data_IF_261979343246
#
_entry.id   IF_261979343246
#
_cell.length_a   1.000
_cell.length_b   1.000
_cell.length_c   1.000
_cell.angle_alpha   90.00
_cell.angle_beta   90.00
_cell.angle_gamma   90.00
#
_symmetry.space_group_name_H-M   'P 1'
#
loop_
_entity.id
_entity.type
_entity.pdbx_description
1 polymer ?
#
# COMPACT_ATOMS: atom_id res chain seq x y z
N UNK A 1 28.81 8.80 38.34
CA UNK A 1 27.80 8.14 37.41
C UNK A 1 28.77 6.49 38.28
N UNK A 2 27.71 6.21 38.23
CA UNK A 2 27.83 4.43 38.44
C UNK A 2 27.00 3.72 36.92
N UNK A 3 28.26 2.69 36.29
CA UNK A 3 28.16 2.58 35.35
C UNK A 3 26.73 1.06 35.12
N UNK A 4 26.53 0.60 36.57
CA UNK A 4 24.87 0.09 36.54
C UNK A 4 23.84 0.77 35.89
N UNK A 5 23.96 2.17 36.46
CA UNK A 5 23.07 3.29 36.24
C UNK A 5 22.56 3.45 34.72
N UNK A 6 23.56 3.54 33.99
CA UNK A 6 23.78 3.60 32.52
C UNK A 6 24.00 2.56 31.60
N UNK A 7 23.74 1.45 32.30
CA UNK A 7 23.21 0.20 31.34
C UNK A 7 22.17 -0.25 31.99
N UNK A 8 21.48 0.14 32.87
CA UNK A 8 19.58 -0.34 33.30
C UNK A 8 19.23 0.87 32.25
N UNK A 9 19.22 2.06 32.13
CA UNK A 9 18.97 3.31 31.02
C UNK A 9 18.69 2.47 29.73
N UNK A 10 19.80 2.16 29.20
CA UNK A 10 20.69 1.46 27.98
C UNK A 10 19.50 0.67 27.53
N UNK A 11 19.48 0.00 28.69
CA UNK A 11 18.52 -1.73 28.07
C UNK A 11 17.13 -1.26 27.88
N UNK A 12 16.70 -0.66 29.02
CA UNK A 12 15.07 0.17 28.92
C UNK A 12 15.00 0.89 27.45
N UNK A 13 15.90 1.41 27.27
CA UNK A 13 15.94 2.69 25.80
C UNK A 13 16.14 1.68 24.59
N UNK A 14 16.71 0.80 24.76
CA UNK A 14 16.44 -0.51 23.82
C UNK A 14 15.38 -1.38 23.39
N UNK A 15 14.48 -1.74 24.83
CA UNK A 15 13.48 -1.85 25.16
C UNK A 15 12.39 -1.53 24.54
N UNK A 16 12.26 -0.01 24.36
CA UNK A 16 11.24 0.95 23.79
C UNK A 16 11.55 1.21 22.78
N UNK A 17 12.43 0.51 21.52
CA UNK A 17 12.80 1.44 20.43
C UNK A 17 12.22 0.02 19.43
N UNK A 18 11.29 -1.15 20.06
CA UNK A 18 11.27 -2.37 19.39
C UNK A 18 10.03 -2.23 18.80
N UNK A 19 9.27 -1.14 19.13
CA UNK A 19 7.93 -0.59 18.49
C UNK A 19 7.87 0.32 16.93
N UNK A 20 8.97 -0.35 15.92
CA UNK A 20 8.75 -0.10 14.79
C UNK A 20 7.97 0.01 13.54
N UNK A 21 7.13 0.58 13.58
CA UNK A 21 5.83 0.41 12.78
C UNK A 21 5.99 -0.65 11.38
N UNK A 22 5.26 -1.68 11.67
CA UNK A 22 5.19 -2.95 10.92
C UNK A 22 4.28 -2.74 9.85
N UNK A 23 3.91 -1.40 9.47
CA UNK A 23 2.66 -1.38 8.53
C UNK A 23 3.58 -1.23 7.35
N UNK A 24 2.82 -2.51 6.24
CA UNK A 24 3.35 -2.59 4.67
C UNK A 24 2.94 -1.10 4.08
N UNK A 25 3.05 -1.17 2.74
CA UNK A 25 2.61 -0.52 1.82
C UNK A 25 1.20 -0.32 1.91
N UNK A 26 0.72 0.54 1.51
CA UNK A 26 -1.21 0.30 1.17
C UNK A 26 -1.27 -0.10 0.12
N UNK A 27 -2.51 -0.65 -0.08
CA UNK A 27 -2.51 -1.72 -0.99
C UNK A 27 -3.98 -0.44 -1.69
N UNK A 28 -4.03 -1.13 -3.10
CA UNK A 28 -5.36 -0.64 -4.14
C UNK A 28 -6.28 -2.06 -4.14
N UNK A 29 -7.21 -1.67 -3.94
CA UNK A 29 -8.47 -2.78 -4.22
C UNK A 29 -9.46 -2.58 -4.63
N UNK A 30 -9.59 -3.23 -5.61
CA UNK A 30 -11.42 -3.20 -6.08
C UNK A 30 -12.38 -3.25 -5.48
N UNK A 31 -12.94 -2.06 -5.47
CA UNK A 31 -14.02 -2.29 -4.44
C UNK A 31 -15.19 -3.35 -4.56
N UNK A 32 -15.70 -3.00 -5.94
CA UNK A 32 -16.52 -4.02 -6.47
C UNK A 32 -16.27 -5.85 -5.68
N UNK A 33 -15.12 -5.83 -6.08
CA UNK A 33 -15.11 -7.64 -6.27
C UNK A 33 -14.05 -7.51 -5.49
N UNK A 34 -13.34 -6.87 -4.43
CA UNK A 34 -11.96 -7.32 -3.49
C UNK A 34 -11.08 -7.56 -3.90
N UNK A 35 -10.64 -7.22 -5.49
CA UNK A 35 -9.42 -7.68 -6.05
C UNK A 35 -8.68 -7.07 -5.60
N UNK A 36 -7.21 -7.66 -5.42
CA UNK A 36 -6.34 -7.17 -5.11
C UNK A 36 -5.39 -6.82 -6.38
N UNK A 37 -4.92 -5.16 -6.29
CA UNK A 37 -4.54 -4.08 -7.70
C UNK A 37 -2.82 -3.81 -7.19
N UNK A 38 -2.75 -4.35 -6.07
CA UNK A 38 -1.25 -3.89 -6.12
C UNK A 38 -0.95 -3.09 -4.88
N UNK A 39 0.56 -2.96 -4.65
CA UNK A 39 1.03 -2.80 -3.20
C UNK A 39 1.33 -0.62 -3.83
N UNK A 40 0.64 0.74 -3.04
CA UNK A 40 1.05 1.91 -3.48
C UNK A 40 2.73 1.92 -2.86
N UNK A 41 3.69 1.95 -3.59
CA UNK A 41 4.95 2.08 -3.40
C UNK A 41 5.53 2.70 -4.06
N UNK A 42 6.57 3.52 -3.69
CA UNK A 42 7.98 3.33 -4.72
C UNK A 42 8.85 2.53 -4.89
N UNK A 43 8.83 1.31 -4.52
CA UNK A 43 10.07 0.02 -4.68
C UNK A 43 9.66 -0.26 -6.35
N UNK A 44 10.53 -0.23 -7.18
CA UNK A 44 10.16 -0.90 -8.64
C UNK A 44 10.90 -2.08 -8.60
N UNK A 45 10.98 -3.00 -7.71
CA UNK A 45 11.51 -4.13 -7.62
C UNK A 45 10.55 -4.92 -6.72
N UNK A 46 9.49 -4.50 -6.14
CA UNK A 46 8.80 -5.43 -5.77
C UNK A 46 7.85 -5.85 -6.36
N UNK A 47 7.87 -7.69 -6.46
CA UNK A 47 6.25 -8.13 -7.52
C UNK A 47 4.97 -7.36 -7.44
N UNK A 48 4.44 -6.99 -6.12
CA UNK A 48 3.28 -6.36 -6.20
C UNK A 48 3.29 -4.93 -5.65
N UNK A 49 4.12 -4.06 -6.70
CA UNK A 49 4.50 -2.76 -6.42
C UNK A 49 3.41 -2.22 -7.96
N UNK A 50 2.71 -1.28 -7.54
CA UNK A 50 2.19 -0.62 -8.60
C UNK A 50 3.06 0.49 -9.37
N UNK A 51 4.90 0.80 -8.45
CA UNK A 51 5.81 1.63 -9.56
C UNK A 51 6.91 0.62 -10.35
N UNK A 52 6.17 -0.74 -10.04
CA UNK A 52 7.35 -2.07 -10.92
C UNK A 52 6.69 -1.90 -12.19
N UNK A 53 7.74 -1.16 -13.33
CA UNK A 53 7.37 -1.55 -15.04
C UNK A 53 7.40 -2.71 -15.16
N UNK A 54 7.68 -3.91 -14.95
CA UNK A 54 7.93 -5.03 -15.15
C UNK A 54 6.99 -6.20 -14.17
N UNK A 55 6.30 -5.48 -13.41
CA UNK A 55 5.58 -6.20 -12.54
C UNK A 55 3.90 -6.36 -12.98
N UNK A 56 3.19 -7.32 -12.22
CA UNK A 56 1.94 -7.31 -12.91
C UNK A 56 1.20 -6.60 -12.70
N UNK A 57 1.13 -5.72 -11.15
CA UNK A 57 0.56 -4.37 -11.10
C UNK A 57 0.85 -2.65 -11.70
N UNK A 58 1.97 -2.69 -11.96
CA UNK A 58 2.72 -1.43 -12.02
C UNK A 58 3.35 -1.77 -14.02
N UNK A 59 3.13 -2.86 -14.59
CA UNK A 59 3.86 -2.68 -16.03
C UNK A 59 2.12 -1.88 -16.63
N UNK A 60 2.66 -1.98 -17.72
CA UNK A 60 1.75 -1.00 -18.69
C UNK A 60 1.06 -1.74 -19.71
N UNK A 61 1.83 -3.04 -19.80
CA UNK A 61 0.94 -4.39 -20.67
C UNK A 61 0.55 -5.18 -19.79
N UNK A 62 0.04 -5.14 -18.31
CA UNK A 62 -0.63 -6.05 -17.50
C UNK A 62 -2.01 -5.67 -17.43
N UNK A 63 -3.08 -7.20 -17.63
CA UNK A 63 -4.72 -6.18 -17.77
C UNK A 63 -4.89 -5.92 -15.95
N UNK A 64 -4.34 -6.70 -15.18
CA UNK A 64 -4.20 -5.97 -13.82
C UNK A 64 -3.54 -5.15 -13.28
N UNK A 65 -2.93 -4.00 -13.71
CA UNK A 65 -2.03 -2.76 -13.75
C UNK A 65 -2.86 -1.81 -14.07
N UNK A 66 -2.72 -0.45 -13.12
CA UNK A 66 -3.44 0.73 -12.59
C UNK A 66 -2.51 1.76 -13.56
N UNK A 67 -1.54 1.07 -14.40
CA UNK A 67 -0.40 1.90 -15.15
C UNK A 67 -0.45 1.39 -16.82
N UNK A 68 -1.77 0.71 -17.36
CA UNK A 68 -1.95 0.42 -18.59
C UNK A 68 -2.89 0.84 -19.02
N UNK A 69 -2.66 1.64 -19.90
CA UNK A 69 -3.89 3.22 -20.58
C UNK A 69 -4.56 2.06 -21.64
N UNK A 70 -4.35 1.22 -21.85
CA UNK A 70 -5.67 -0.03 -22.18
C UNK A 70 -7.10 -0.54 -21.48
N UNK A 71 -6.11 -1.22 -20.22
CA UNK A 71 -6.46 -2.04 -19.25
C UNK A 71 -7.83 -1.55 -18.36
N UNK A 72 -8.14 -2.34 -18.04
CA UNK A 72 -9.66 -1.89 -17.38
C UNK A 72 -9.44 -1.31 -15.54
N UNK A 73 -8.38 -1.40 -15.53
CA UNK A 73 -7.68 -0.81 -14.29
C UNK A 73 -6.50 0.20 -14.40
N UNK A 74 -6.21 0.81 -15.40
CA UNK A 74 -5.66 2.03 -16.01
C UNK A 74 -5.76 2.77 -17.02
N UNK A 75 -6.64 2.44 -17.98
CA UNK A 75 -7.74 3.32 -18.84
C UNK A 75 -8.18 4.35 -18.84
N UNK A 76 -8.22 5.45 -18.95
CA UNK A 76 -9.15 6.84 -18.82
C UNK A 76 -10.15 6.30 -19.34
N UNK A 77 -10.89 5.68 -19.85
CA UNK A 77 -12.21 5.31 -20.23
C UNK A 77 -13.03 4.09 -19.50
N UNK A 78 -12.38 3.70 -18.33
CA UNK A 78 -12.62 2.49 -17.56
C UNK A 78 -13.25 3.11 -16.18
N UNK A 79 -14.55 2.45 -15.92
CA UNK A 79 -15.22 2.88 -14.84
C UNK A 79 -14.16 2.14 -13.22
N UNK A 80 -13.40 1.24 -13.54
CA UNK A 80 -12.89 0.61 -12.63
C UNK A 80 -11.04 1.35 -12.70
N UNK A 81 -11.19 2.88 -13.16
CA UNK A 81 -9.79 3.27 -13.00
C UNK A 81 -9.42 4.37 -12.45
N UNK A 82 -8.14 4.36 -11.49
CA UNK A 82 -8.16 5.68 -10.76
C UNK A 82 -8.19 6.76 -11.92
N UNK A 83 -7.55 6.65 -13.64
CA UNK A 83 -7.29 7.66 -14.20
C UNK A 83 -8.39 8.05 -14.95
N UNK A 84 -9.68 7.49 -14.78
CA UNK A 84 -10.90 7.98 -15.04
C UNK A 84 -11.47 9.08 -14.51
N UNK A 85 -11.33 10.58 -14.44
CA UNK A 85 -12.17 11.33 -13.94
C UNK A 85 -13.54 11.42 -13.67
N UNK A 86 -14.28 10.35 -14.37
CA UNK A 86 -15.88 9.70 -14.53
C UNK A 86 -16.05 8.76 -13.90
N UNK A 87 -14.69 7.91 -13.20
CA UNK A 87 -14.66 6.43 -12.87
C UNK A 87 -16.00 6.16 -11.96
N UNK A 88 -16.73 5.36 -11.70
CA UNK A 88 -17.85 4.80 -10.97
C UNK A 88 -17.62 3.75 -9.74
N UNK A 89 -16.36 3.51 -10.12
CA UNK A 89 -15.84 2.18 -9.38
C UNK A 89 -14.16 1.99 -8.95
N UNK A 90 -14.29 3.48 -8.82
CA UNK A 90 -12.44 3.64 -8.68
C UNK A 90 -11.49 2.33 -7.69
N UNK A 91 -10.58 2.14 -7.72
CA UNK A 91 -9.52 1.25 -6.94
C UNK A 91 -9.64 2.13 -5.55
N UNK A 92 -9.87 1.86 -4.37
CA UNK A 92 -9.68 1.93 -3.16
C UNK A 92 -8.79 1.77 -2.59
N UNK A 93 -8.19 3.02 -1.96
CA UNK A 93 -6.89 2.30 -0.98
C UNK A 93 -7.21 2.01 0.58
N UNK A 94 -6.21 0.75 0.77
CA UNK A 94 -6.83 0.40 2.01
C UNK A 94 -5.23 0.17 2.63
N UNK A 95 -5.23 0.69 3.93
CA UNK A 95 -4.53 0.66 4.86
C UNK A 95 -3.75 -0.73 5.06
N UNK A 96 -2.41 -0.94 5.19
CA UNK A 96 -2.17 -2.69 6.17
C UNK A 96 -2.62 -2.39 7.16
N UNK A 97 -3.66 -3.42 7.18
CA UNK A 97 -4.09 -3.44 8.86
C UNK A 97 -3.01 -3.86 10.29
N UNK A 98 -2.85 -2.73 11.26
CA UNK A 98 -2.25 -3.25 12.08
C UNK A 98 -2.76 -4.93 12.53
N UNK A 99 -2.15 -5.66 12.91
CA UNK A 99 -2.70 -6.86 13.70
C UNK A 99 -3.24 -6.32 15.15
N UNK A 100 -4.43 -6.14 15.44
CA UNK A 100 -5.23 -5.80 16.48
C UNK A 100 -6.08 -4.91 16.25
N UNK A 101 -5.91 -3.88 15.69
CA UNK A 101 -7.30 -2.38 15.27
C UNK A 101 -8.04 -2.78 14.18
N UNK A 102 -9.21 -3.07 14.45
CA UNK A 102 -10.47 -3.26 13.38
C UNK A 102 -9.89 -2.02 12.18
N UNK A 103 -10.66 -2.84 10.82
CA UNK A 103 -10.53 -1.73 9.67
C UNK A 103 -11.12 -0.18 9.93
N UNK A 104 -10.53 0.40 9.68
CA UNK A 104 -10.66 1.94 9.39
C UNK A 104 -10.91 2.23 7.90
N UNK A 105 -11.46 2.79 7.41
CA UNK A 105 -11.83 3.68 6.23
C UNK A 105 -11.11 4.57 6.25
N UNK A 106 -10.03 5.08 5.61
CA UNK A 106 -9.55 6.64 5.84
C UNK A 106 -10.55 7.41 4.89
N UNK A 107 -10.94 8.47 5.77
CA UNK A 107 -12.02 9.58 5.94
C UNK A 107 -10.67 10.45 4.55
N UNK A 108 -12.49 10.56 3.44
CA UNK A 108 -11.92 10.96 2.01
C UNK A 108 -11.62 12.66 2.40
N UNK A 109 -10.94 13.47 1.29
CA UNK A 109 -10.79 14.57 0.92
C UNK A 109 -11.74 15.23 0.19
#
# INVERSE_FOLDING_TARGET
MNKEGTSFLVGLLLALAFELSLAGPPALIDPATGKFLGNLGGNQYDANSTSNPYGRYGSEYSADSVNNPYGQYGSRYSNDSPNNPYATNAPAIVAPTVPGLGIQPLPGF
#
